data_IF_308067147482
#
_entry.id   IF_308067147482
#
_cell.length_a   1.000
_cell.length_b   1.000
_cell.length_c   1.000
_cell.angle_alpha   90.00
_cell.angle_beta   90.00
_cell.angle_gamma   90.00
#
_symmetry.space_group_name_H-M   'P 1'
#
loop_
_entity.id
_entity.type
_entity.pdbx_description
1 polymer ?
#
# COMPACT_ATOMS: atom_id res chain seq x y z
N UNK A 1 9.90 -4.27 -8.33
CA UNK A 1 10.04 -5.38 -7.70
C UNK A 1 8.88 -5.04 -6.73
N UNK A 2 7.51 -5.70 -6.38
CA UNK A 2 7.00 -5.16 -5.13
C UNK A 2 6.91 -6.25 -4.10
N UNK A 3 7.21 -6.00 -2.36
CA UNK A 3 7.60 -6.77 -1.61
C UNK A 3 6.38 -6.01 -0.52
N UNK A 4 5.61 -7.16 0.39
CA UNK A 4 5.25 -7.04 1.27
C UNK A 4 5.87 -8.00 2.44
N UNK A 5 6.20 -7.42 4.08
CA UNK A 5 6.33 -8.18 4.98
C UNK A 5 5.73 -7.87 5.75
N UNK A 6 5.07 -8.62 6.86
CA UNK A 6 4.38 -8.47 8.20
C UNK A 6 5.42 -7.60 9.23
N UNK A 7 5.23 -6.51 9.79
CA UNK A 7 5.86 -5.90 10.67
C UNK A 7 5.53 -5.97 12.46
N UNK A 8 4.00 -6.72 12.32
CA UNK A 8 3.10 -6.70 13.62
C UNK A 8 1.72 -7.12 13.02
N UNK A 9 1.40 -7.78 14.28
CA UNK A 9 0.24 -8.30 14.07
C UNK A 9 -1.16 -7.43 12.82
N UNK A 10 -0.99 -5.94 13.12
CA UNK A 10 -1.40 -4.85 12.23
C UNK A 10 -0.67 -4.21 11.84
N UNK A 11 0.36 -3.96 11.62
CA UNK A 11 1.71 -3.40 10.52
C UNK A 11 2.27 -4.21 9.40
N UNK A 12 2.34 -3.28 8.24
CA UNK A 12 3.19 -4.36 6.93
C UNK A 12 4.37 -3.19 6.38
N UNK A 13 5.52 -3.46 5.96
CA UNK A 13 5.87 -2.89 5.37
C UNK A 13 5.62 -3.58 3.85
N UNK A 14 5.84 -2.29 3.40
CA UNK A 14 5.64 -2.79 1.97
C UNK A 14 6.95 -1.73 0.86
N UNK A 15 6.94 -2.72 0.02
CA UNK A 15 8.34 -1.70 -1.52
C UNK A 15 7.58 -2.05 -2.45
N UNK A 16 7.91 -0.70 -2.79
CA UNK A 16 7.11 -0.81 -4.94
C UNK A 16 8.20 -0.34 -5.37
N UNK A 17 8.00 -0.40 -6.54
CA UNK A 17 8.63 0.45 -8.02
C UNK A 17 7.57 0.93 -8.67
N UNK A 18 7.65 2.50 -8.44
CA UNK A 18 6.70 3.04 -9.75
C UNK A 18 7.68 3.43 -11.38
N UNK A 19 6.98 3.73 -12.01
CA UNK A 19 7.37 3.74 -13.39
C UNK A 19 6.64 5.25 -13.68
N UNK A 20 7.21 5.61 -14.27
CA UNK A 20 6.78 7.35 -14.52
C UNK A 20 6.51 7.17 -16.03
N UNK A 21 5.58 7.60 -16.75
CA UNK A 21 5.56 7.41 -18.18
C UNK A 21 5.25 9.19 -18.45
N UNK A 22 5.03 10.31 -18.91
CA UNK A 22 4.68 11.34 -19.31
C UNK A 22 4.44 11.78 -20.89
N UNK A 23 3.74 12.11 -21.72
CA UNK A 23 3.42 11.56 -23.24
C UNK A 23 3.48 10.77 -23.54
N UNK A 24 3.84 9.29 -22.81
CA UNK A 24 3.88 7.89 -23.79
C UNK A 24 5.84 7.63 -23.71
N UNK A 25 6.29 8.42 -23.19
CA UNK A 25 7.82 8.53 -22.91
C UNK A 25 7.92 8.00 -21.35
N UNK A 26 9.02 7.14 -21.51
CA UNK A 26 9.74 6.99 -19.81
C UNK A 26 10.54 7.92 -19.46
N UNK A 27 9.52 8.70 -18.34
CA UNK A 27 10.56 9.52 -17.76
C UNK A 27 10.90 8.94 -16.56
N UNK A 28 11.36 7.95 -15.70
CA UNK A 28 11.87 7.12 -14.72
C UNK A 28 11.39 6.63 -13.91
N UNK A 29 12.05 5.68 -13.11
CA UNK A 29 11.74 4.64 -12.01
C UNK A 29 12.00 5.43 -10.53
N UNK A 30 11.35 5.23 -9.55
CA UNK A 30 11.43 5.62 -8.10
C UNK A 30 10.90 3.78 -7.46
N UNK A 31 11.62 4.22 -6.17
CA UNK A 31 11.60 2.64 -5.33
C UNK A 31 11.13 3.56 -4.48
N UNK A 32 10.28 2.71 -3.99
CA UNK A 32 9.24 3.45 -2.29
C UNK A 32 9.14 2.45 -1.15
N UNK A 33 9.32 2.72 0.37
CA UNK A 33 8.87 1.96 1.18
C UNK A 33 7.97 2.61 1.30
N UNK A 34 6.92 1.86 2.69
CA UNK A 34 5.59 2.19 3.42
C UNK A 34 5.55 1.13 4.42
N UNK A 35 5.10 2.44 5.92
CA UNK A 35 4.75 1.20 6.30
C UNK A 35 3.34 1.76 7.09
N UNK A 36 2.25 0.65 6.53
CA UNK A 36 0.96 0.70 6.41
C UNK A 36 0.35 -0.23 7.38
N UNK A 37 -0.27 0.57 8.91
CA UNK A 37 -1.09 -0.04 9.71
C UNK A 37 -2.29 -0.45 9.13
N UNK A 38 -2.99 -1.46 9.84
CA UNK A 38 -4.43 -1.63 8.78
C UNK A 38 -5.44 -2.50 10.39
N UNK A 39 -6.90 -2.10 10.26
CA UNK A 39 -7.99 -2.52 10.96
C UNK A 39 -9.07 -3.46 10.01
N UNK A 40 -9.35 -4.11 10.99
CA UNK A 40 -10.47 -4.68 10.54
C UNK A 40 -11.80 -4.61 11.23
N UNK A 41 -12.22 -4.23 10.43
CA UNK A 41 -13.96 -3.86 11.04
C UNK A 41 -15.17 -4.07 9.95
N UNK A 42 -15.97 -5.28 10.81
CA UNK A 42 -17.05 -5.60 10.70
C UNK A 42 -18.08 -5.00 9.86
N UNK A 43 -18.45 -5.75 8.66
CA UNK A 43 -19.14 -4.70 7.70
C UNK A 43 -20.68 -4.76 8.50
N UNK A 44 -21.77 -3.95 8.16
CA UNK A 44 -23.03 -3.57 9.30
C UNK A 44 -23.56 -3.83 8.16
N UNK A 45 -23.57 -3.58 6.69
CA UNK A 45 -24.64 -3.91 5.61
C UNK A 45 -24.35 -4.53 4.49
N UNK A 46 -24.74 -4.89 3.59
CA UNK A 46 -24.52 -5.63 2.29
C UNK A 46 -23.65 -4.67 1.15
N UNK A 47 -23.75 -3.52 1.54
CA UNK A 47 -23.26 -2.68 0.19
C UNK A 47 -21.63 -2.37 0.54
N UNK A 48 -21.52 -2.78 2.11
CA UNK A 48 -19.92 -2.46 2.37
C UNK A 48 -19.30 -4.00 2.50
N UNK A 49 -20.21 -5.10 2.39
CA UNK A 49 -19.26 -6.00 2.88
C UNK A 49 -19.20 -6.78 1.28
N UNK A 50 -20.30 -6.32 0.23
CA UNK A 50 -19.89 -6.27 -1.46
C UNK A 50 -18.22 -6.13 -1.63
N UNK A 51 -18.43 -4.44 -1.41
CA UNK A 51 -17.46 -3.62 -1.85
C UNK A 51 -15.85 -3.89 -0.91
N UNK A 52 -16.00 -4.52 0.36
CA UNK A 52 -14.53 -4.91 0.97
C UNK A 52 -15.06 -5.79 1.95
N UNK A 53 -15.19 -7.32 1.11
CA UNK A 53 -15.56 -8.92 2.12
C UNK A 53 -14.82 -9.20 3.31
N UNK A 54 -13.23 -8.28 3.12
CA UNK A 54 -11.99 -9.18 4.15
C UNK A 54 -12.49 -7.86 5.35
N UNK A 55 -13.08 -6.68 5.37
CA UNK A 55 -13.33 -5.66 6.14
C UNK A 55 -12.04 -5.03 6.53
N UNK A 56 -10.90 -5.01 5.63
CA UNK A 56 -9.74 -4.49 5.83
C UNK A 56 -9.60 -3.07 5.52
N UNK A 57 -9.50 -2.01 6.32
CA UNK A 57 -8.94 -1.10 6.32
C UNK A 57 -7.82 -0.49 6.76
N UNK A 58 -7.40 0.76 6.16
CA UNK A 58 -5.92 1.30 6.27
C UNK A 58 -6.10 2.33 7.38
N UNK A 59 -5.73 2.60 8.40
CA UNK A 59 -5.34 3.26 9.56
C UNK A 59 -4.55 4.50 9.53
N UNK A 60 -3.51 4.23 9.41
CA UNK A 60 -1.94 4.39 9.08
C UNK A 60 -1.31 4.33 7.97
N UNK A 61 -1.01 5.12 7.26
CA UNK A 61 0.19 5.37 6.31
C UNK A 61 1.50 6.05 6.52
N UNK A 62 2.61 5.61 6.30
CA UNK A 62 3.93 6.62 6.27
C UNK A 62 4.55 6.09 4.86
N UNK A 63 5.39 6.93 3.88
CA UNK A 63 5.79 6.47 2.99
C UNK A 63 7.16 7.43 2.63
N UNK A 64 7.87 6.59 2.14
CA UNK A 64 9.16 7.41 1.94
C UNK A 64 10.01 7.09 0.45
N UNK A 65 10.37 8.11 -0.56
CA UNK A 65 11.32 7.22 -1.82
C UNK A 65 12.56 6.85 -0.99
N UNK A 66 13.00 5.77 -1.46
CA UNK A 66 14.38 5.22 -1.36
C UNK A 66 14.90 6.10 -2.35
N UNK A 67 16.15 7.32 -1.06
CA UNK A 67 17.30 7.43 -1.68
C UNK A 67 18.13 6.53 -2.10
N UNK A 68 18.69 6.49 -3.82
CA UNK A 68 19.72 5.89 -4.02
C UNK A 68 20.91 5.97 -2.87
N UNK A 69 21.97 5.50 -2.59
CA UNK A 69 23.45 4.73 -1.69
C UNK A 69 23.84 5.40 -3.47
#
# INVERSE_FOLDING_TARGET
MSSVIRASPASFRIAWVERHYRDGAFVGTERWTAIVSVRLSLPRDADHLRKNPLAVFVSAINWSKELGQ
#
